data_IF_961544984691
#
_entry.id   IF_961544984691
#
_cell.length_a   1.000
_cell.length_b   1.000
_cell.length_c   1.000
_cell.angle_alpha   90.00
_cell.angle_beta   90.00
_cell.angle_gamma   90.00
#
_symmetry.space_group_name_H-M   'P 1'
#
loop_
_entity.id
_entity.type
_entity.pdbx_description
1 polymer ?
#
# COMPACT_ATOMS: atom_id res chain seq x y z
N UNK A 1 -13.46 -11.63 -64.56
CA UNK A 1 -12.00 -11.27 -64.91
C UNK A 1 -11.35 -10.00 -64.31
N UNK A 2 -9.97 -10.64 -63.84
CA UNK A 2 -9.40 -9.96 -62.99
C UNK A 2 -8.54 -8.39 -63.63
N UNK A 3 -8.11 -7.09 -63.33
CA UNK A 3 -6.77 -6.53 -63.53
C UNK A 3 -6.88 -5.36 -62.38
N UNK A 4 -6.73 -5.20 -61.39
CA UNK A 4 -5.24 -5.30 -60.75
C UNK A 4 -4.69 -3.79 -61.89
N UNK A 5 -4.93 -2.51 -61.23
CA UNK A 5 -4.45 -0.98 -60.76
C UNK A 5 -3.39 -0.97 -59.91
N UNK A 6 -1.92 -0.84 -59.92
CA UNK A 6 -0.86 -0.87 -59.14
C UNK A 6 -0.57 0.46 -59.20
N UNK A 7 -0.77 1.52 -57.86
CA UNK A 7 -0.13 2.62 -58.21
C UNK A 7 1.16 2.49 -56.73
N UNK A 8 2.22 2.84 -57.23
CA UNK A 8 3.47 3.38 -56.35
C UNK A 8 2.95 4.88 -55.41
N UNK A 9 3.37 4.16 -54.20
CA UNK A 9 3.32 5.33 -53.67
C UNK A 9 4.90 5.96 -53.38
N UNK A 10 5.34 6.67 -53.40
CA UNK A 10 7.03 7.17 -53.05
C UNK A 10 7.31 7.69 -52.04
N UNK A 11 8.24 6.88 -51.21
CA UNK A 11 8.89 7.18 -49.76
C UNK A 11 9.67 9.04 -50.42
N UNK A 12 9.09 9.77 -49.69
CA UNK A 12 9.90 11.08 -49.78
C UNK A 12 10.84 11.28 -47.89
N UNK A 13 12.13 11.19 -48.05
CA UNK A 13 12.84 11.18 -46.98
C UNK A 13 12.47 12.84 -46.81
N UNK A 14 12.85 12.86 -45.47
CA UNK A 14 12.63 14.53 -45.40
C UNK A 14 13.94 14.89 -43.38
N UNK A 15 15.04 14.61 -43.80
CA UNK A 15 16.18 14.84 -42.60
C UNK A 15 16.02 16.73 -42.73
N UNK A 16 15.98 16.92 -41.33
CA UNK A 16 16.10 18.03 -40.79
C UNK A 16 17.16 17.97 -39.71
N UNK A 17 17.87 18.06 -39.61
CA UNK A 17 19.43 18.70 -38.64
C UNK A 17 19.06 20.37 -38.17
N UNK A 18 18.71 20.28 -36.90
CA UNK A 18 18.98 21.56 -36.52
C UNK A 18 19.96 21.34 -35.42
N UNK A 19 21.54 22.02 -35.63
CA UNK A 19 22.31 22.37 -34.40
C UNK A 19 21.88 23.34 -33.67
N UNK A 20 21.99 23.43 -32.56
CA UNK A 20 21.98 24.36 -31.45
C UNK A 20 23.27 24.43 -30.82
N UNK A 21 23.69 25.78 -30.67
CA UNK A 21 25.18 25.83 -30.37
C UNK A 21 25.55 25.76 -28.62
N UNK A 22 26.59 25.09 -28.27
CA UNK A 22 26.60 25.35 -27.10
C UNK A 22 26.94 27.19 -26.66
N UNK A 23 26.68 27.80 -25.45
CA UNK A 23 27.15 28.82 -25.05
C UNK A 23 27.28 29.09 -23.24
N UNK A 24 28.72 29.06 -23.31
CA UNK A 24 29.09 28.77 -21.70
C UNK A 24 29.05 30.25 -21.48
N UNK A 25 28.63 30.49 -19.97
CA UNK A 25 28.93 31.87 -19.11
C UNK A 25 29.18 31.79 -17.81
N UNK A 26 30.36 32.23 -17.62
CA UNK A 26 31.29 32.04 -16.25
C UNK A 26 30.35 33.36 -15.54
N UNK A 27 30.14 32.74 -14.22
CA UNK A 27 30.02 34.29 -13.49
C UNK A 27 30.87 33.89 -11.90
N UNK A 28 31.38 34.92 -11.49
CA UNK A 28 32.52 34.92 -10.78
C UNK A 28 32.79 33.96 -9.18
N UNK A 29 33.69 34.01 -8.86
CA UNK A 29 33.98 33.73 -7.31
C UNK A 29 33.88 35.26 -6.52
N UNK A 30 33.83 34.86 -5.29
CA UNK A 30 33.50 35.94 -4.33
C UNK A 30 32.93 36.24 -3.36
N UNK A 31 32.62 36.53 -1.92
CA UNK A 31 33.35 35.86 -0.69
C UNK A 31 32.70 36.16 0.88
N UNK A 32 33.35 35.65 1.21
CA UNK A 32 32.72 35.71 3.09
C UNK A 32 31.60 35.00 3.91
N UNK A 33 32.17 34.08 4.68
CA UNK A 33 31.96 33.38 5.95
C UNK A 33 31.85 35.31 6.69
N UNK A 34 31.00 34.88 8.14
CA UNK A 34 31.90 34.51 9.05
C UNK A 34 30.95 33.10 10.03
N UNK A 35 32.26 32.76 10.00
CA UNK A 35 31.98 31.18 11.77
C UNK A 35 31.13 32.69 12.71
N UNK A 36 31.14 32.34 13.68
CA UNK A 36 30.95 32.47 15.16
C UNK A 36 31.48 30.69 16.04
N UNK A 37 32.12 31.39 16.92
CA UNK A 37 33.40 30.41 17.66
C UNK A 37 32.64 30.41 18.93
N UNK A 38 32.46 29.34 19.51
CA UNK A 38 32.46 28.85 20.80
C UNK A 38 33.27 30.12 22.14
N UNK A 39 32.42 29.72 22.79
CA UNK A 39 33.16 30.67 24.05
C UNK A 39 32.24 29.59 25.53
N UNK A 40 33.60 28.80 25.77
CA UNK A 40 33.19 28.22 27.34
C UNK A 40 33.32 29.24 27.93
N UNK A 41 32.86 29.67 29.41
CA UNK A 41 33.33 30.02 31.31
C UNK A 41 33.29 29.00 31.84
N UNK A 42 34.60 28.92 32.70
CA UNK A 42 34.39 27.60 33.85
C UNK A 42 34.47 28.11 34.84
N UNK A 43 33.47 27.74 35.93
CA UNK A 43 33.89 27.82 37.62
C UNK A 43 34.19 29.39 38.22
N UNK A 44 33.21 29.40 39.31
CA UNK A 44 33.94 29.37 40.76
C UNK A 44 32.73 29.21 42.13
N UNK A 45 33.41 28.24 43.22
CA UNK A 45 32.77 27.82 43.88
C UNK A 45 32.46 29.39 45.03
N UNK A 46 32.16 29.33 46.40
CA UNK A 46 31.35 28.05 47.20
C UNK A 46 30.66 29.22 48.33
N UNK A 47 29.77 28.48 48.84
CA UNK A 47 29.39 28.42 50.40
C UNK A 47 27.62 28.40 50.50
N UNK A 48 27.84 27.82 51.68
CA UNK A 48 26.37 27.13 52.28
C UNK A 48 26.09 28.06 53.35
N UNK A 49 24.65 28.21 53.87
CA UNK A 49 24.88 27.38 55.46
C UNK A 49 22.89 26.84 55.41
N UNK A 50 23.32 26.00 56.69
CA UNK A 50 22.38 25.05 56.68
C UNK A 50 21.04 25.92 57.31
N UNK A 51 19.94 24.89 57.54
CA UNK A 51 19.00 25.16 58.72
C UNK A 51 17.69 25.30 58.12
N UNK A 52 16.23 24.69 58.06
CA UNK A 52 15.65 24.15 58.61
C UNK A 52 14.38 23.55 58.08
N UNK A 53 14.19 22.21 58.11
CA UNK A 53 13.07 21.66 57.69
C UNK A 53 11.66 22.14 58.06
N UNK A 54 10.25 22.21 57.51
CA UNK A 54 9.16 20.90 58.11
C UNK A 54 8.80 20.76 57.07
N UNK A 55 8.72 19.09 57.82
CA UNK A 55 7.93 18.08 56.49
C UNK A 55 6.71 18.60 56.48
N UNK A 56 6.11 18.40 55.06
CA UNK A 56 4.72 17.86 54.82
C UNK A 56 4.62 16.68 53.64
N UNK A 57 4.68 15.63 53.85
CA UNK A 57 3.07 14.62 53.38
C UNK A 57 3.39 14.35 51.95
N UNK A 58 4.05 13.38 51.87
CA UNK A 58 3.51 12.40 50.60
C UNK A 58 2.54 12.04 49.94
N UNK A 59 1.87 12.84 49.21
CA UNK A 59 1.16 12.28 48.10
C UNK A 59 1.05 11.06 47.30
N UNK A 60 0.61 9.63 47.93
CA UNK A 60 0.67 8.76 46.94
C UNK A 60 0.53 9.01 45.14
N UNK A 61 1.41 8.48 44.42
CA UNK A 61 0.83 8.29 42.89
C UNK A 61 -0.40 7.23 42.93
N UNK A 62 -1.84 7.69 42.75
CA UNK A 62 -2.51 6.94 42.22
C UNK A 62 -1.99 5.49 40.96
N UNK A 63 -2.49 4.64 41.09
CA UNK A 63 -1.97 3.63 40.24
C UNK A 63 -2.47 4.08 39.38
N UNK A 64 -1.50 3.53 38.39
CA UNK A 64 -1.96 4.18 36.85
C UNK A 64 -2.42 2.45 36.24
N UNK A 65 -3.92 2.81 36.12
CA UNK A 65 -4.72 2.02 35.38
C UNK A 65 -4.05 1.19 34.15
N UNK A 66 -3.82 0.19 34.43
CA UNK A 66 -3.16 -1.17 33.34
C UNK A 66 -3.77 -0.94 32.53
N UNK A 67 -3.25 -0.30 31.34
CA UNK A 67 -3.99 -0.75 30.31
C UNK A 67 -4.05 -2.40 29.79
N UNK A 68 -5.22 -2.56 29.73
CA UNK A 68 -5.99 -3.77 29.42
C UNK A 68 -4.92 -4.26 28.13
N UNK A 69 -5.08 -5.29 27.62
CA UNK A 69 -4.55 -5.54 26.13
C UNK A 69 -5.87 -6.00 25.40
N UNK A 70 -6.47 -5.06 24.25
CA UNK A 70 -7.19 -5.36 23.72
C UNK A 70 -7.41 -6.77 23.38
N UNK A 71 -8.83 -7.27 23.67
CA UNK A 71 -9.39 -8.63 23.34
C UNK A 71 -8.76 -8.75 22.08
N UNK A 72 -7.80 -10.32 22.26
CA UNK A 72 -7.24 -10.93 21.10
C UNK A 72 -8.59 -12.06 20.30
N UNK A 73 -9.01 -11.48 19.16
CA UNK A 73 -9.95 -12.01 18.62
C UNK A 73 -9.52 -13.32 18.19
N UNK A 74 -10.44 -14.74 18.78
CA UNK A 74 -10.78 -15.70 18.13
C UNK A 74 -10.22 -16.03 16.55
N UNK A 75 -9.57 -16.57 16.27
CA UNK A 75 -9.21 -17.04 14.64
C UNK A 75 -10.75 -16.82 14.37
N UNK A 76 -11.34 -15.90 12.73
CA UNK A 76 -11.89 -16.11 12.28
C UNK A 76 -11.91 -17.37 11.69
N UNK A 77 -13.19 -17.43 11.13
CA UNK A 77 -13.07 -19.13 10.36
C UNK A 77 -12.95 -18.81 8.88
N UNK A 78 -12.13 -19.73 7.91
CA UNK A 78 -11.61 -19.98 6.99
C UNK A 78 -12.87 -20.42 6.21
N UNK A 79 -13.29 -19.01 5.18
CA UNK A 79 -14.54 -18.83 4.08
C UNK A 79 -14.00 -19.72 2.87
N UNK A 80 -12.69 -19.04 2.13
CA UNK A 80 -12.66 -18.56 1.13
C UNK A 80 -11.35 -19.64 0.85
N UNK A 81 -11.05 -19.53 -0.58
CA UNK A 81 -9.50 -20.29 -0.88
C UNK A 81 -9.22 -19.27 -2.16
N UNK A 82 -7.66 -18.81 -2.89
CA UNK A 82 -7.82 -18.31 -4.12
C UNK A 82 -7.52 -19.92 -5.03
N UNK A 83 -8.29 -19.78 -6.06
CA UNK A 83 -7.91 -20.66 -7.51
C UNK A 83 -6.78 -20.11 -7.89
N UNK A 84 -6.23 -20.85 -9.27
CA UNK A 84 -4.87 -19.93 -9.81
C UNK A 84 -5.18 -19.20 -10.88
N UNK A 85 -6.29 -18.37 -11.01
CA UNK A 85 -6.55 -17.50 -11.75
C UNK A 85 -7.19 -16.30 -10.72
N UNK A 86 -6.83 -16.10 -9.59
CA UNK A 86 -6.79 -15.19 -8.40
C UNK A 86 -8.23 -14.84 -8.23
N UNK A 87 -8.99 -15.65 -8.44
CA UNK A 87 -10.33 -15.77 -7.73
C UNK A 87 -10.74 -16.66 -6.14
N UNK A 88 -11.52 -15.58 -5.82
CA UNK A 88 -12.05 -16.37 -4.24
C UNK A 88 -13.15 -17.65 -4.26
N UNK A 89 -12.97 -18.87 -4.06
CA UNK A 89 -14.21 -19.76 -3.79
C UNK A 89 -14.21 -19.93 -2.73
N UNK A 90 -16.18 -20.33 -2.02
CA UNK A 90 -16.01 -20.86 -1.08
C UNK A 90 -15.49 -22.14 -0.73
N UNK A 91 -15.03 -22.52 0.11
CA UNK A 91 -14.36 -23.49 1.06
C UNK A 91 -15.94 -24.76 0.93
N UNK A 92 -16.96 -24.55 1.49
CA UNK A 92 -18.32 -25.30 1.61
C UNK A 92 -19.16 -24.58 0.74
N UNK A 93 -20.39 -25.05 0.70
CA UNK A 93 -21.38 -25.35 0.23
C UNK A 93 -22.60 -24.05 0.25
N UNK A 94 -22.27 -23.52 1.76
CA UNK A 94 -23.16 -22.65 2.54
C UNK A 94 -23.19 -21.82 1.79
N UNK A 95 -21.65 -21.30 2.20
CA UNK A 95 -21.06 -20.20 1.91
C UNK A 95 -21.31 -19.77 0.13
N UNK A 96 -21.57 -18.33 0.01
CA UNK A 96 -22.34 -17.90 -1.07
C UNK A 96 -20.63 -17.70 -1.78
N UNK A 97 -20.78 -18.15 -3.52
CA UNK A 97 -19.57 -17.33 -3.97
C UNK A 97 -19.58 -16.20 -4.71
N UNK A 98 -21.25 -15.28 -4.05
CA UNK A 98 -21.28 -13.83 -4.81
C UNK A 98 -20.44 -13.20 -4.41
N UNK A 99 -19.75 -12.89 -4.21
CA UNK A 99 -17.97 -12.03 -3.51
C UNK A 99 -17.45 -11.68 -3.64
N UNK A 100 -16.76 -10.14 -3.14
CA UNK A 100 -15.67 -9.91 -3.96
C UNK A 100 -14.71 -9.45 -2.90
N UNK A 101 -13.30 -9.64 -3.31
CA UNK A 101 -12.90 -9.11 -2.02
C UNK A 101 -11.75 -7.54 -2.96
N UNK A 102 -12.10 -6.77 -1.96
CA UNK A 102 -11.43 -5.19 -2.70
C UNK A 102 -9.90 -4.94 -2.18
N UNK A 103 -8.93 -4.71 -2.78
CA UNK A 103 -7.77 -4.32 -2.58
C UNK A 103 -7.18 -3.07 -3.27
N UNK A 104 -6.19 -2.47 -2.22
CA UNK A 104 -6.08 -1.33 -2.96
C UNK A 104 -3.98 -1.86 -2.99
N UNK A 105 -3.93 -1.06 -4.13
CA UNK A 105 -2.14 -0.90 -3.67
C UNK A 105 -1.71 0.11 -3.72
N UNK A 106 -0.62 0.48 -4.12
CA UNK A 106 0.62 1.98 -4.12
C UNK A 106 0.20 2.68 -2.76
N UNK A 107 0.09 2.21 -1.58
CA UNK A 107 -0.55 2.85 0.20
C UNK A 107 0.96 3.01 0.81
N UNK A 108 0.57 3.73 1.67
CA UNK A 108 -0.02 4.73 1.96
C UNK A 108 0.77 6.19 2.13
N UNK A 109 0.22 7.01 1.27
CA UNK A 109 0.58 8.21 0.74
C UNK A 109 0.30 9.38 0.86
N UNK A 110 -1.75 9.34 1.23
CA UNK A 110 -2.07 10.63 1.06
C UNK A 110 -3.21 10.48 2.52
N UNK A 111 -3.24 11.75 3.33
CA UNK A 111 -4.08 11.28 4.56
C UNK A 111 -5.67 11.56 4.25
N UNK A 112 -5.79 12.43 3.12
CA UNK A 112 -7.02 12.90 2.90
C UNK A 112 -7.68 11.65 1.66
N UNK A 113 -6.90 11.20 1.38
CA UNK A 113 -7.27 10.03 0.13
C UNK A 113 -7.44 8.68 1.12
N UNK A 114 -6.80 8.37 1.52
CA UNK A 114 -6.77 6.98 2.28
C UNK A 114 -8.01 7.26 3.45
N UNK A 115 -7.85 8.46 4.55
CA UNK A 115 -9.02 8.39 5.15
C UNK A 115 -10.53 8.39 4.18
N UNK A 116 -10.53 9.00 3.39
CA UNK A 116 -12.01 9.11 2.73
C UNK A 116 -12.06 7.46 2.20
N UNK A 117 -11.31 6.61 1.44
CA UNK A 117 -11.53 5.44 1.56
C UNK A 117 -11.46 5.12 2.54
N UNK A 118 -10.81 4.50 3.76
CA UNK A 118 -11.61 4.13 4.88
C UNK A 118 -12.48 4.50 5.56
N UNK A 119 -12.83 5.65 5.62
CA UNK A 119 -14.33 6.37 5.81
C UNK A 119 -15.94 5.04 4.92
N UNK A 120 -15.33 5.45 3.80
CA UNK A 120 -16.32 4.35 2.68
C UNK A 120 -16.78 3.07 3.09
N UNK A 121 -15.18 2.45 3.28
CA UNK A 121 -15.38 1.07 3.78
C UNK A 121 -15.85 0.83 5.00
N UNK A 122 -16.05 1.46 6.05
CA UNK A 122 -16.47 1.85 7.21
C UNK A 122 -18.16 1.13 6.98
N UNK A 123 -18.39 2.51 6.10
CA UNK A 123 -20.24 2.80 6.29
C UNK A 123 -20.90 1.37 5.23
N UNK A 124 -19.89 1.01 4.55
CA UNK A 124 -20.65 -0.49 4.06
C UNK A 124 -19.66 -1.68 4.61
N UNK A 125 -18.92 -1.41 5.61
CA UNK A 125 -19.10 -2.37 6.53
C UNK A 125 -17.72 -3.51 6.02
N UNK A 126 -17.01 -3.10 4.43
CA UNK A 126 -16.58 -3.58 3.92
C UNK A 126 -15.23 -3.55 4.41
N UNK A 127 -14.35 -5.24 4.51
CA UNK A 127 -13.21 -5.15 4.90
C UNK A 127 -12.01 -4.93 3.40
N UNK A 128 -10.67 -4.50 3.00
CA UNK A 128 -9.73 -4.66 2.20
C UNK A 128 -8.19 -4.82 2.29
N UNK A 129 -7.55 -5.40 1.39
CA UNK A 129 -6.36 -5.45 1.61
C UNK A 129 -5.09 -4.22 0.76
N UNK A 130 -4.81 -3.28 1.98
CA UNK A 130 -4.19 -2.33 1.19
C UNK A 130 -2.27 -3.08 0.87
N UNK A 131 -2.39 -2.94 -0.18
CA UNK A 131 -0.33 -3.64 -0.29
C UNK A 131 0.30 -1.98 -0.63
N UNK A 132 1.11 -2.63 0.64
CA UNK A 132 1.58 -1.20 1.19
C UNK A 132 3.27 -1.37 0.54
N UNK A 133 3.73 0.02 0.00
CA UNK A 133 4.89 -0.12 -0.35
C UNK A 133 5.92 0.44 0.61
N UNK A 134 7.03 0.21 1.39
CA UNK A 134 8.12 -0.01 2.42
C UNK A 134 8.50 1.23 2.09
N UNK A 135 9.08 1.98 1.11
CA UNK A 135 9.72 3.62 1.44
C UNK A 135 7.87 4.39 1.77
N UNK A 136 6.81 3.81 1.42
CA UNK A 136 5.74 5.15 1.49
C UNK A 136 5.46 4.83 3.22
N UNK A 137 5.81 3.27 3.59
CA UNK A 137 5.30 3.10 5.05
C UNK A 137 6.30 3.44 5.70
N UNK A 138 7.34 3.98 5.42
CA UNK A 138 9.14 4.64 5.88
C UNK A 138 8.52 6.19 6.20
N UNK A 139 7.95 6.95 4.67
CA UNK A 139 7.69 8.12 5.08
C UNK A 139 6.19 8.59 5.85
N UNK A 140 5.72 7.58 5.95
CA UNK A 140 4.25 7.97 6.52
C UNK A 140 3.86 6.73 7.64
N UNK A 141 4.26 6.29 8.37
CA UNK A 141 4.46 5.61 9.65
C UNK A 141 2.92 5.44 10.22
N UNK A 142 2.24 6.65 10.75
CA UNK A 142 1.28 7.13 11.20
C UNK A 142 -0.19 6.53 10.11
N UNK A 143 -0.01 6.97 8.97
CA UNK A 143 -1.09 6.67 8.16
C UNK A 143 -1.13 4.58 8.08
N UNK A 144 0.11 4.09 8.53
CA UNK A 144 -0.03 2.67 8.24
C UNK A 144 -0.46 2.18 9.38
N UNK A 145 -0.20 2.49 10.38
CA UNK A 145 -1.21 2.61 11.67
C UNK A 145 -2.58 2.55 11.52
N UNK A 146 -3.04 4.09 11.42
CA UNK A 146 -4.50 4.31 10.68
C UNK A 146 -5.10 3.27 9.48
N UNK A 147 -4.02 2.39 9.39
CA UNK A 147 -5.01 1.34 8.04
C UNK A 147 -5.75 0.39 9.45
N UNK A 148 -4.58 0.28 9.91
CA UNK A 148 -4.50 -1.07 11.12
C UNK A 148 -5.22 -0.79 11.75
N UNK A 149 -5.50 0.61 12.75
CA UNK A 149 -6.02 0.75 13.58
C UNK A 149 -7.86 0.99 13.17
N UNK A 150 -8.06 1.07 12.08
CA UNK A 150 -9.22 1.01 11.38
C UNK A 150 -9.76 -0.94 10.96
N UNK A 151 -8.65 -1.42 11.41
CA UNK A 151 -9.23 -3.11 11.00
C UNK A 151 -9.06 -3.39 9.89
N UNK A 152 -8.61 -2.75 8.84
CA UNK A 152 -7.94 -3.10 7.73
C UNK A 152 -6.83 -4.06 7.84
N UNK A 153 -6.72 -5.16 6.44
CA UNK A 153 -5.31 -6.12 6.24
C UNK A 153 -4.59 -5.18 5.86
N UNK A 154 -3.36 -5.33 6.25
CA UNK A 154 -2.29 -4.76 5.08
C UNK A 154 -1.20 -5.81 4.64
N UNK A 155 -1.51 -6.06 3.12
CA UNK A 155 -0.34 -6.07 2.20
C UNK A 155 1.08 -6.21 2.05
N UNK A 156 1.92 -6.81 1.12
CA UNK A 156 3.01 -6.81 0.97
C UNK A 156 3.16 -6.07 -0.33
N UNK A 157 3.97 -5.20 -0.71
CA UNK A 157 3.89 -4.59 -2.14
C UNK A 157 4.85 -4.43 -2.45
N UNK A 158 6.57 -4.95 -1.80
CA UNK A 158 7.43 -4.14 -1.59
C UNK A 158 8.24 -3.51 -1.73
N UNK A 159 9.63 -2.90 -1.30
CA UNK A 159 9.92 -1.76 -0.66
C UNK A 159 10.05 -0.72 -1.90
N UNK A 160 10.13 -0.87 -2.68
CA UNK A 160 10.65 0.16 -3.87
C UNK A 160 10.30 0.09 -4.94
N UNK A 161 8.79 -0.43 -5.01
CA UNK A 161 7.73 -0.89 -6.22
C UNK A 161 8.73 -1.20 -7.37
N UNK A 162 9.82 -1.81 -7.19
CA UNK A 162 10.98 -2.45 -8.20
C UNK A 162 10.01 -3.77 -9.55
N UNK A 163 10.42 -4.15 -10.50
CA UNK A 163 10.24 -5.17 -11.17
C UNK A 163 11.35 -6.34 -10.46
N UNK A 164 10.33 -6.69 -9.40
CA UNK A 164 10.90 -8.13 -9.03
C UNK A 164 11.51 -9.36 -9.71
N UNK A 165 10.81 -9.39 -10.81
CA UNK A 165 11.04 -10.46 -11.80
C UNK A 165 12.33 -10.41 -12.58
N UNK A 166 12.79 -8.87 -12.69
CA UNK A 166 14.03 -8.60 -13.39
C UNK A 166 15.45 -8.45 -12.21
N UNK A 167 15.25 -8.93 -10.96
CA UNK A 167 16.18 -8.83 -10.11
C UNK A 167 16.94 -9.89 -9.23
N UNK A 168 17.65 -9.70 -8.50
CA UNK A 168 18.13 -11.05 -8.18
C UNK A 168 17.31 -11.91 -6.93
N UNK A 169 17.22 -13.12 -6.77
CA UNK A 169 16.60 -13.43 -5.53
C UNK A 169 17.06 -12.66 -4.45
N UNK A 170 18.19 -12.39 -4.16
CA UNK A 170 18.95 -11.55 -2.68
C UNK A 170 18.02 -10.08 -2.48
N UNK A 171 18.00 -9.47 -3.95
CA UNK A 171 17.32 -8.19 -3.94
C UNK A 171 16.10 -9.18 -3.46
N UNK A 172 15.27 -9.38 -4.38
CA UNK A 172 14.17 -9.56 -3.88
C UNK A 172 13.40 -10.05 -2.61
N UNK A 173 14.48 -10.80 -2.31
CA UNK A 173 14.37 -11.21 -0.84
C UNK A 173 14.56 -10.36 0.70
N UNK A 174 15.43 -9.16 -0.06
CA UNK A 174 15.52 -7.70 0.30
C UNK A 174 13.84 -6.81 0.55
N UNK A 175 13.21 -6.67 -0.29
CA UNK A 175 12.70 -5.99 -1.33
C UNK A 175 11.39 -6.64 -0.51
N UNK A 176 11.18 -7.76 -0.18
CA UNK A 176 10.11 -8.73 0.78
C UNK A 176 10.19 -8.29 2.32
N UNK A 177 11.34 -8.63 2.82
CA UNK A 177 11.52 -8.85 4.27
C UNK A 177 11.31 -7.57 4.62
N UNK A 178 12.18 -6.17 3.93
CA UNK A 178 12.17 -4.97 4.65
C UNK A 178 10.71 -4.56 5.36
N UNK A 179 9.75 -4.78 4.28
CA UNK A 179 8.66 -4.55 4.23
C UNK A 179 7.53 -5.32 5.21
N UNK A 180 8.00 -6.56 5.60
CA UNK A 180 7.56 -7.08 6.69
C UNK A 180 8.29 -6.76 7.99
N UNK A 181 9.00 -6.66 8.17
CA UNK A 181 10.13 -6.25 9.45
C UNK A 181 9.23 -4.82 9.57
N UNK A 182 9.17 -3.47 9.24
CA UNK A 182 8.55 -2.66 9.30
C UNK A 182 6.97 -2.72 9.45
N UNK A 183 6.05 -3.61 8.65
CA UNK A 183 5.12 -3.52 9.34
C UNK A 183 4.88 -4.25 11.09
N UNK A 184 5.35 -4.85 10.80
CA UNK A 184 5.65 -5.97 12.02
C UNK A 184 5.95 -5.29 13.36
N UNK A 185 7.11 -3.99 13.32
CA UNK A 185 7.08 -2.60 14.19
C UNK A 185 5.99 -2.00 14.41
N UNK A 186 5.37 -2.21 13.60
CA UNK A 186 4.57 -0.49 13.38
C UNK A 186 3.18 -1.21 14.23
N UNK A 187 2.73 -2.74 13.70
CA UNK A 187 1.52 -3.18 13.72
C UNK A 187 1.20 -3.79 14.92
N UNK A 188 2.76 -4.75 15.24
CA UNK A 188 2.65 -6.15 15.81
C UNK A 188 2.16 -7.34 15.20
N UNK A 189 1.81 -6.78 13.84
CA UNK A 189 1.51 -7.83 12.41
C UNK A 189 2.54 -7.92 11.38
N UNK A 190 2.80 -9.16 11.24
CA UNK A 190 3.65 -9.13 9.63
C UNK A 190 2.10 -9.39 8.35
N UNK A 191 3.02 -8.89 7.34
CA UNK A 191 1.60 -9.42 6.05
C UNK A 191 1.50 -10.64 5.54
N UNK A 192 0.39 -11.23 5.70
CA UNK A 192 0.39 -12.67 5.27
C UNK A 192 -0.67 -12.40 3.99
N UNK A 193 -0.40 -11.54 2.88
CA UNK A 193 -0.67 -11.34 1.41
C UNK A 193 0.57 -10.61 0.89
N UNK A 194 0.62 -11.02 -0.16
CA UNK A 194 2.21 -10.21 -1.21
C UNK A 194 1.44 -10.26 -2.63
N UNK A 195 1.22 -9.12 -3.27
CA UNK A 195 1.44 -8.64 -4.81
C UNK A 195 2.69 -7.93 -5.55
N UNK A 196 3.13 -8.85 -6.07
CA UNK A 196 3.97 -8.16 -6.81
C UNK A 196 3.66 -6.51 -7.85
N UNK A 197 4.66 -5.97 -7.59
CA UNK A 197 4.41 -4.15 -8.32
C UNK A 197 4.02 -4.87 -9.88
N UNK A 198 3.39 -3.95 -10.80
CA UNK A 198 3.19 -4.13 -11.97
C UNK A 198 2.43 -5.91 -12.38
N UNK A 199 2.28 -6.20 -11.51
CA UNK A 199 1.71 -7.84 -11.31
C UNK A 199 2.88 -8.77 -11.90
N UNK A 200 4.08 -8.26 -11.79
CA UNK A 200 5.31 -9.42 -12.35
C UNK A 200 6.30 -9.77 -11.54
N UNK A 201 5.90 -11.16 -11.75
CA UNK A 201 6.77 -12.14 -10.59
C UNK A 201 7.30 -13.40 -11.72
N UNK A 202 7.99 -14.03 -10.63
CA UNK A 202 8.46 -15.24 -11.58
C UNK A 202 8.06 -16.49 -10.38
N UNK A 203 8.75 -17.96 -10.67
CA UNK A 203 8.65 -18.96 -9.56
C UNK A 203 9.47 -18.59 -8.46
N UNK A 204 10.77 -17.94 -8.43
CA UNK A 204 11.93 -17.28 -7.63
C UNK A 204 11.04 -16.61 -6.50
N UNK A 205 10.56 -15.44 -7.25
CA UNK A 205 9.70 -14.23 -6.46
C UNK A 205 8.55 -15.35 -5.53
N UNK A 206 7.88 -16.18 -6.34
CA UNK A 206 6.60 -16.82 -5.66
C UNK A 206 7.06 -17.97 -4.64
N UNK A 207 8.56 -18.37 -4.21
CA UNK A 207 9.29 -19.04 -3.55
C UNK A 207 9.82 -18.27 -2.30
N UNK A 208 10.14 -17.25 -2.39
CA UNK A 208 10.46 -16.06 -1.23
C UNK A 208 9.28 -15.79 -0.91
N UNK A 209 8.39 -15.39 -1.62
CA UNK A 209 7.03 -14.88 -0.70
C UNK A 209 6.68 -15.93 0.04
N UNK A 210 6.27 -17.48 -0.31
CA UNK A 210 6.03 -18.24 0.34
C UNK A 210 6.75 -18.37 1.70
N UNK A 211 7.94 -18.83 1.74
CA UNK A 211 9.06 -18.67 2.98
C UNK A 211 8.95 -17.65 3.45
N UNK A 212 8.23 -16.51 3.33
CA UNK A 212 8.01 -15.51 4.67
C UNK A 212 6.32 -15.82 4.72
N UNK A 213 5.09 -16.75 4.45
CA UNK A 213 4.42 -16.85 4.97
C UNK A 213 3.31 -16.03 4.29
N UNK A 214 3.17 -15.51 2.91
CA UNK A 214 2.55 -14.96 2.66
C UNK A 214 1.73 -15.56 1.24
N UNK A 215 0.28 -15.66 1.33
CA UNK A 215 0.11 -16.03 -0.33
C UNK A 215 0.12 -14.79 -1.10
N UNK A 216 0.95 -15.07 -2.30
CA UNK A 216 0.93 -14.51 -3.46
C UNK A 216 -0.25 -14.24 -4.57
N UNK A 217 -0.40 -12.89 -4.61
CA UNK A 217 -1.94 -13.14 -5.80
C UNK A 217 -1.33 -11.95 -6.72
N UNK A 218 -2.14 -11.57 -8.17
CA UNK A 218 -2.27 -10.01 -8.58
C UNK A 218 -3.74 -10.10 -8.04
N UNK A 219 -4.55 -9.82 -9.96
CA UNK A 219 -6.54 -9.54 -9.70
C UNK A 219 -6.68 -10.64 -10.58
N UNK A 220 -7.85 -10.72 -10.24
CA UNK A 220 -9.16 -11.17 -11.03
C UNK A 220 -9.84 -10.36 -11.88
N UNK A 221 -10.01 -8.72 -11.53
CA UNK A 221 -10.68 -7.91 -11.96
C UNK A 221 -10.11 -6.68 -11.61
N UNK A 222 -9.58 -6.37 -13.41
CA UNK A 222 -8.46 -4.36 -12.47
C UNK A 222 -9.60 -3.42 -13.25
N UNK A 223 -9.11 -2.39 -12.35
CA UNK A 223 -10.41 -0.82 -12.05
C UNK A 223 -9.43 -0.29 -13.02
N UNK A 224 -8.29 -0.30 -13.49
CA UNK A 224 -7.87 0.70 -14.87
C UNK A 224 -7.47 1.76 -14.43
N UNK A 225 -7.95 2.48 -12.76
CA UNK A 225 -7.59 3.64 -12.48
C UNK A 225 -5.70 4.14 -12.52
N UNK A 226 -5.17 3.48 -13.06
CA UNK A 226 -4.13 3.88 -13.32
C UNK A 226 -3.62 4.02 -14.91
N UNK A 227 -4.78 3.50 -15.76
CA UNK A 227 -3.68 4.01 -17.20
C UNK A 227 -4.32 5.68 -17.33
N UNK A 228 -3.26 6.03 -18.36
CA UNK A 228 -3.28 7.23 -18.32
C UNK A 228 -4.52 8.09 -19.23
N UNK A 229 -4.68 7.04 -20.11
CA UNK A 229 -6.13 7.35 -21.00
C UNK A 229 -7.42 8.04 -20.10
N UNK A 230 -7.28 7.55 -19.09
CA UNK A 230 -8.40 8.26 -18.19
C UNK A 230 -8.46 8.90 -16.64
N UNK A 231 -7.01 9.41 -16.25
CA UNK A 231 -6.27 9.70 -15.11
C UNK A 231 -7.38 10.56 -14.48
N UNK A 232 -7.86 10.53 -13.62
CA UNK A 232 -8.91 11.17 -12.93
C UNK A 232 -10.44 10.88 -13.05
N UNK A 233 -10.71 9.69 -13.56
CA UNK A 233 -11.71 9.76 -13.54
C UNK A 233 -12.72 8.36 -12.80
N UNK A 234 -13.97 9.21 -12.10
CA UNK A 234 -14.25 8.03 -11.67
C UNK A 234 -15.12 7.10 -11.77
N UNK A 235 -16.17 7.41 -12.74
CA UNK A 235 -17.05 6.58 -13.70
C UNK A 235 -16.46 5.55 -14.32
N UNK A 236 -15.33 6.53 -14.72
CA UNK A 236 -14.47 4.92 -15.82
C UNK A 236 -14.11 3.53 -14.77
N UNK A 237 -14.11 4.11 -13.16
CA UNK A 237 -12.75 3.10 -12.79
C UNK A 237 -14.36 2.01 -12.25
N UNK A 238 -15.56 2.80 -11.74
CA UNK A 238 -16.63 1.96 -11.73
C UNK A 238 -17.03 0.80 -12.94
N UNK A 239 -17.64 1.37 -14.25
CA UNK A 239 -17.00 0.99 -15.47
C UNK A 239 -17.11 -0.11 -15.40
N UNK A 240 -14.89 -0.17 -15.51
CA UNK A 240 -14.26 -1.06 -15.70
C UNK A 240 -14.25 -2.12 -14.36
N UNK A 241 -14.63 -2.18 -13.48
CA UNK A 241 -14.31 -2.55 -12.74
C UNK A 241 -16.00 -3.75 -12.66
N UNK A 242 -17.27 -2.92 -12.86
CA UNK A 242 -18.44 -3.94 -13.22
C UNK A 242 -18.38 -4.87 -14.62
N UNK A 243 -17.61 -4.24 -15.56
CA UNK A 243 -17.73 -4.85 -16.65
C UNK A 243 -17.28 -6.31 -16.77
N UNK A 244 -15.69 -6.36 -15.61
CA UNK A 244 -15.07 -7.57 -15.76
C UNK A 244 -16.16 -8.33 -14.67
N UNK A 245 -16.94 -8.10 -13.79
CA UNK A 245 -17.45 -8.30 -12.63
C UNK A 245 -18.14 -9.89 -12.84
N UNK A 246 -17.46 -10.92 -11.82
CA UNK A 246 -17.97 -12.09 -11.76
C UNK A 246 -17.73 -12.49 -9.67
N UNK A 247 -18.53 -13.58 -9.67
CA UNK A 247 -18.57 -14.34 -8.39
C UNK A 247 -16.45 -14.40 -8.12
N UNK A 248 -16.39 -13.89 -6.89
CA UNK A 248 -14.87 -14.50 -6.39
C UNK A 248 -14.17 -13.71 -6.44
N UNK A 249 -14.30 -12.52 -7.47
CA UNK A 249 -13.56 -11.19 -8.00
C UNK A 249 -12.23 -10.85 -7.18
N UNK A 250 -11.24 -10.65 -7.37
CA UNK A 250 -10.16 -10.02 -6.89
C UNK A 250 -10.00 -8.43 -7.35
N UNK A 251 -10.68 -7.78 -7.00
CA UNK A 251 -10.82 -5.93 -7.61
C UNK A 251 -9.30 -5.41 -7.19
N UNK A 252 -8.54 -5.15 -8.11
CA UNK A 252 -7.55 -4.45 -8.09
C UNK A 252 -7.67 -2.73 -8.64
N UNK A 253 -7.53 -1.77 -6.76
CA UNK A 253 -7.72 -0.24 -7.16
C UNK A 253 -5.92 -0.01 -6.94
N UNK A 254 -6.18 1.69 -6.50
CA UNK A 254 -4.92 2.25 -6.33
C UNK A 254 -5.61 3.09 -5.44
N UNK A 255 -4.47 3.82 -3.89
CA UNK A 255 -4.81 4.89 -3.08
C UNK A 255 -4.79 6.10 -4.03
N UNK A 256 -5.79 6.60 -4.94
CA UNK A 256 -5.84 7.69 -5.48
C UNK A 256 -7.40 8.23 -5.13
N UNK A 257 -7.05 9.87 -5.84
CA UNK A 257 -8.24 10.44 -5.61
C UNK A 257 -9.66 10.00 -5.90
N UNK A 258 -9.72 9.95 -7.43
CA UNK A 258 -10.48 9.43 -8.06
C UNK A 258 -10.81 8.02 -7.86
N UNK A 259 -9.65 6.75 -7.67
CA UNK A 259 -10.84 5.69 -6.85
C UNK A 259 -11.44 5.63 -5.51
N UNK A 260 -11.20 6.83 -4.52
CA UNK A 260 -11.50 7.21 -3.46
C UNK A 260 -12.86 7.75 -3.47
N UNK A 261 -12.90 8.89 -4.76
CA UNK A 261 -14.36 9.21 -5.20
C UNK A 261 -15.29 8.73 -5.80
N UNK A 262 -14.96 7.34 -6.23
CA UNK A 262 -15.81 6.02 -6.92
C UNK A 262 -16.43 4.99 -5.94
N UNK A 263 -15.51 5.15 -4.72
CA UNK A 263 -15.74 3.90 -3.85
C UNK A 263 -17.05 3.67 -3.62
N UNK A 264 -17.45 4.85 -3.35
CA UNK A 264 -18.68 4.63 -2.63
C UNK A 264 -20.02 4.50 -3.48
N UNK A 265 -20.18 4.73 -4.63
CA UNK A 265 -20.83 4.78 -5.89
C UNK A 265 -20.43 3.11 -6.24
N UNK A 266 -19.16 2.57 -6.07
CA UNK A 266 -19.01 1.53 -7.01
C UNK A 266 -19.29 0.24 -5.52
N UNK A 267 -19.27 0.28 -4.71
CA UNK A 267 -19.69 -0.38 -3.39
C UNK A 267 -20.95 -0.57 -3.48
N UNK A 268 -22.02 0.37 -3.31
CA UNK A 268 -23.59 0.17 -3.57
C UNK A 268 -23.66 -0.13 -4.75
N UNK A 269 -23.45 -0.15 -6.09
CA UNK A 269 -23.73 -0.84 -7.06
C UNK A 269 -23.60 -2.67 -6.64
N UNK A 270 -22.28 -2.89 -6.51
CA UNK A 270 -22.06 -4.42 -6.23
C UNK A 270 -22.53 -4.83 -5.16
N UNK A 271 -23.31 -4.07 -4.07
CA UNK A 271 -24.83 -4.24 -2.54
C UNK A 271 -25.60 -5.03 -3.37
N UNK A 272 -26.04 -3.71 -4.68
CA UNK A 272 -27.49 -3.87 -5.58
C UNK A 272 -27.18 -5.43 -6.31
N UNK A 273 -26.49 -5.37 -7.16
CA UNK A 273 -25.72 -6.87 -8.06
C UNK A 273 -26.08 -7.98 -6.79
N UNK A 274 -26.06 -7.93 -5.87
CA UNK A 274 -26.15 -9.39 -4.67
C UNK A 274 -24.50 -9.16 -4.28
N UNK A 275 -23.83 -8.81 -4.37
CA UNK A 275 -22.14 -9.34 -3.45
C UNK A 275 -22.03 -8.82 -2.69
N UNK A 276 -21.63 -9.42 -1.89
CA UNK A 276 -20.75 -9.38 -0.40
C UNK A 276 -19.44 -8.79 -0.51
N UNK A 277 -18.76 -8.35 0.61
CA UNK A 277 -17.39 -8.36 0.83
C UNK A 277 -16.65 -9.31 1.18
N UNK A 278 -15.34 -9.67 0.61
CA UNK A 278 -14.60 -11.02 1.78
C UNK A 278 -13.95 -10.14 2.59
N UNK A 279 -14.12 -10.63 4.09
CA UNK A 279 -12.82 -10.39 5.14
C UNK A 279 -11.94 -11.10 4.67
N UNK A 280 -10.96 -10.67 4.50
CA UNK A 280 -9.35 -10.58 4.82
C UNK A 280 -8.96 -12.06 5.43
N UNK A 281 -8.93 -11.91 6.87
CA UNK A 281 -8.94 -12.57 7.92
C UNK A 281 -9.88 -14.46 7.48
N UNK A 282 -10.90 -14.25 6.94
CA UNK A 282 -11.87 -15.37 6.00
C UNK A 282 -11.00 -15.74 5.16
N UNK A 283 -10.11 -15.57 4.48
CA UNK A 283 -8.95 -16.25 3.16
C UNK A 283 -8.65 -17.36 3.65
N UNK A 284 -8.61 -18.93 3.61
CA UNK A 284 -7.55 -20.06 3.81
C UNK A 284 -6.28 -19.20 2.59
N UNK A 285 -4.83 -18.79 3.22
CA UNK A 285 -3.65 -18.74 2.21
C UNK A 285 -3.36 -20.45 2.49
N UNK A 286 -3.72 -21.13 2.89
CA UNK A 286 -2.86 -22.60 2.78
C UNK A 286 -1.35 -22.75 3.27
N UNK A 287 -1.06 -21.39 3.46
CA UNK A 287 0.58 -21.32 4.30
C UNK A 287 0.15 -21.58 6.17
N UNK A 288 0.94 -22.33 6.78
CA UNK A 288 1.32 -22.93 7.57
C UNK A 288 1.66 -21.46 8.48
N UNK A 289 0.91 -21.42 9.55
CA UNK A 289 1.11 -20.31 10.75
C UNK A 289 2.33 -20.43 11.48
#
# INVERSE_FOLDING_TARGET
MFKRMTASLAVLLGAALVAAACSQQSVPSGSNLPQESASAQESQAAEQPTAASPALQQEEPTPSEEATPSPSKAPAAKLYKMDSVYRFKPLDKETTDKVVLLTFDDGPHNKEVLTSLLDTLDKHKAKAIFFVNGYRVKANPDLLTLIHERGQTIGNHSWDHINLKKESAAKVEQQVADVQDSVMKLTGEAPTFFRPPYGSGNDSVKEIVKNHGMLYMTWSNGSLDWEQKSPGDPDKVVASVLEQLHPGANILMHELAWTAEALDKLLMQLEDKGYGFIDPAAIDTGLAN
#
